data_IF_446550317793
#
_entry.id   IF_446550317793
#
_cell.length_a   1.000
_cell.length_b   1.000
_cell.length_c   1.000
_cell.angle_alpha   90.00
_cell.angle_beta   90.00
_cell.angle_gamma   90.00
#
_symmetry.space_group_name_H-M   'P 1'
#
loop_
_entity.id
_entity.type
_entity.pdbx_description
1 polymer ?
#
# COMPACT_ATOMS: atom_id res chain seq x y z
N UNK A 1 -13.81 27.25 -2.92
CA UNK A 1 -15.21 26.80 -3.94
C UNK A 1 -15.35 25.75 -4.56
N UNK A 2 -15.64 24.40 -4.06
CA UNK A 2 -15.73 23.11 -4.68
C UNK A 2 -15.82 23.62 -6.62
N UNK A 3 -15.09 22.46 -7.27
CA UNK A 3 -15.61 22.68 -8.80
C UNK A 3 -16.64 22.01 -8.69
N UNK A 4 -17.74 21.36 -8.17
CA UNK A 4 -19.06 21.36 -8.67
C UNK A 4 -19.88 22.64 -8.29
N UNK A 5 -19.48 23.46 -7.26
CA UNK A 5 -20.06 24.81 -7.02
C UNK A 5 -19.93 25.80 -8.64
N UNK A 6 -18.69 25.63 -8.78
CA UNK A 6 -18.32 26.69 -10.14
C UNK A 6 -19.26 26.02 -11.27
N UNK A 7 -19.43 24.77 -11.52
CA UNK A 7 -19.80 23.86 -12.37
C UNK A 7 -21.74 24.49 -12.50
N UNK A 8 -21.85 24.45 -11.35
CA UNK A 8 -23.38 24.78 -11.27
C UNK A 8 -24.13 26.75 -11.21
N UNK A 9 -23.03 27.29 -11.12
CA UNK A 9 -22.87 29.10 -11.86
C UNK A 9 -22.60 28.61 -12.83
N UNK A 10 -21.71 28.37 -13.64
CA UNK A 10 -21.66 28.36 -15.21
C UNK A 10 -22.89 27.53 -16.00
N UNK A 11 -23.43 26.54 -15.63
CA UNK A 11 -25.05 25.84 -16.08
C UNK A 11 -25.81 27.26 -15.53
N UNK A 12 -26.16 27.52 -14.49
CA UNK A 12 -27.27 28.88 -14.28
C UNK A 12 -26.60 29.88 -14.71
N UNK A 13 -25.15 30.36 -15.37
CA UNK A 13 -25.41 31.63 -16.11
C UNK A 13 -26.09 31.65 -17.49
N UNK A 14 -25.78 30.42 -18.29
CA UNK A 14 -25.92 30.13 -19.42
C UNK A 14 -27.36 30.38 -19.78
N UNK A 15 -28.23 29.73 -18.81
CA UNK A 15 -29.74 29.27 -18.68
C UNK A 15 -30.23 30.93 -18.84
N UNK A 16 -29.39 31.72 -17.77
CA UNK A 16 -29.48 33.43 -17.49
C UNK A 16 -29.94 33.73 -18.69
N UNK A 17 -28.38 33.27 -19.40
CA UNK A 17 -28.00 34.37 -20.75
C UNK A 17 -29.37 34.12 -21.95
N UNK A 18 -29.75 32.81 -22.61
CA UNK A 18 -30.84 32.19 -22.97
C UNK A 18 -32.35 32.44 -22.65
N UNK A 19 -32.52 32.75 -21.48
CA UNK A 19 -33.62 33.07 -20.77
C UNK A 19 -33.73 34.78 -21.39
N UNK A 20 -32.60 35.15 -20.86
CA UNK A 20 -32.55 36.84 -21.41
C UNK A 20 -32.69 37.40 -22.56
N UNK A 21 -31.57 36.66 -23.48
CA UNK A 21 -31.89 36.21 -24.84
C UNK A 21 -33.23 36.39 -25.54
N UNK A 22 -34.01 35.22 -25.27
CA UNK A 22 -35.13 35.15 -25.59
C UNK A 22 -36.40 36.04 -25.19
N UNK A 23 -36.46 36.70 -23.81
CA UNK A 23 -37.42 37.89 -23.06
C UNK A 23 -37.05 38.81 -24.28
N UNK A 24 -35.49 38.96 -24.38
CA UNK A 24 -35.16 40.54 -25.11
C UNK A 24 -35.93 40.00 -26.24
N UNK A 25 -35.94 39.52 -27.39
CA UNK A 25 -36.40 39.34 -28.73
C UNK A 25 -37.75 39.31 -28.44
N UNK A 26 -38.36 38.70 -27.97
CA UNK A 26 -40.03 38.38 -27.82
C UNK A 26 -40.80 39.56 -27.73
N UNK A 27 -40.20 40.71 -26.51
CA UNK A 27 -40.19 41.95 -25.92
C UNK A 27 -39.96 43.05 -26.95
N UNK A 28 -38.56 43.22 -27.71
CA UNK A 28 -38.12 44.22 -28.26
C UNK A 28 -38.75 43.74 -30.18
N UNK A 29 -38.77 42.70 -30.52
CA UNK A 29 -38.90 42.23 -32.29
C UNK A 29 -40.52 41.82 -31.83
N UNK A 30 -41.13 41.64 -30.86
CA UNK A 30 -42.40 41.22 -30.48
C UNK A 30 -42.90 39.38 -31.76
N UNK A 31 -41.83 38.68 -31.58
CA UNK A 31 -41.24 37.58 -32.31
C UNK A 31 -42.22 36.28 -31.95
N UNK A 32 -42.64 35.41 -32.10
CA UNK A 32 -42.90 34.36 -30.95
C UNK A 32 -41.48 33.43 -30.11
N UNK A 33 -42.07 33.16 -29.23
CA UNK A 33 -40.93 32.53 -28.41
C UNK A 33 -39.96 31.33 -28.89
N UNK A 34 -40.92 30.71 -30.00
CA UNK A 34 -39.79 29.75 -30.72
C UNK A 34 -38.76 29.83 -31.11
N UNK A 35 -39.45 31.28 -31.83
CA UNK A 35 -38.23 32.24 -32.88
C UNK A 35 -37.05 33.06 -32.29
N UNK A 36 -37.94 33.72 -31.38
CA UNK A 36 -37.20 34.36 -30.34
C UNK A 36 -35.74 33.21 -29.45
N UNK A 37 -36.05 31.67 -28.59
CA UNK A 37 -35.48 31.21 -28.39
C UNK A 37 -34.40 30.84 -29.17
N UNK A 38 -34.90 30.21 -30.72
CA UNK A 38 -34.00 29.71 -31.72
C UNK A 38 -33.15 30.97 -32.16
N UNK A 39 -33.37 32.13 -32.66
CA UNK A 39 -32.79 33.15 -32.80
C UNK A 39 -31.23 33.37 -31.41
N UNK A 40 -31.78 32.98 -30.22
CA UNK A 40 -30.48 33.62 -28.76
C UNK A 40 -30.16 32.26 -28.76
N UNK A 41 -30.56 31.05 -29.53
CA UNK A 41 -29.31 30.06 -29.30
C UNK A 41 -28.59 30.02 -30.28
N UNK A 42 -28.77 30.20 -31.82
CA UNK A 42 -27.79 29.98 -32.55
C UNK A 42 -26.51 31.30 -32.34
N UNK A 43 -27.30 32.28 -31.39
CA UNK A 43 -26.04 33.39 -31.26
C UNK A 43 -25.67 33.21 -30.42
N UNK A 44 -25.89 32.51 -28.99
CA UNK A 44 -24.90 32.03 -27.82
C UNK A 44 -23.99 30.66 -28.05
N UNK A 45 -24.55 30.03 -29.03
CA UNK A 45 -23.76 28.86 -29.75
C UNK A 45 -22.99 29.47 -31.16
N UNK A 46 -22.69 30.75 -31.10
CA UNK A 46 -21.74 30.87 -32.21
C UNK A 46 -21.90 30.19 -33.42
N UNK A 47 -22.94 29.81 -33.79
CA UNK A 47 -23.80 28.97 -35.20
C UNK A 47 -23.67 30.38 -35.74
N UNK A 48 -24.43 31.19 -35.96
CA UNK A 48 -24.46 32.43 -36.51
C UNK A 48 -25.37 31.92 -37.91
N UNK A 49 -25.96 31.76 -38.33
CA UNK A 49 -26.81 31.16 -39.66
C UNK A 49 -27.27 32.30 -40.06
N UNK A 50 -27.57 33.36 -39.37
CA UNK A 50 -28.46 34.61 -40.02
C UNK A 50 -29.60 34.66 -39.01
N UNK A 51 -30.14 35.89 -39.29
CA UNK A 51 -31.57 36.36 -38.60
C UNK A 51 -32.47 35.53 -38.94
N UNK A 52 -33.43 35.28 -37.82
CA UNK A 52 -34.55 34.52 -38.22
C UNK A 52 -35.31 35.34 -39.23
N UNK A 53 -35.72 36.79 -38.79
CA UNK A 53 -36.18 37.92 -39.12
C UNK A 53 -35.54 39.14 -39.46
N UNK A 54 -35.87 39.97 -40.20
CA UNK A 54 -35.09 41.68 -39.92
C UNK A 54 -35.56 41.85 -38.59
N UNK A 55 -33.91 42.47 -38.25
CA UNK A 55 -33.73 43.12 -36.76
C UNK A 55 -34.40 44.49 -37.11
N UNK A 56 -34.71 45.08 -36.13
CA UNK A 56 -35.27 46.50 -36.02
C UNK A 56 -33.98 47.12 -35.29
N UNK A 57 -33.30 48.47 -35.78
CA UNK A 57 -32.63 49.22 -35.09
C UNK A 57 -31.88 48.73 -33.16
N UNK A 58 -33.36 48.66 -32.77
CA UNK A 58 -33.11 48.55 -30.80
C UNK A 58 -32.74 46.96 -31.05
N UNK A 59 -33.14 45.94 -31.96
CA UNK A 59 -33.17 44.94 -31.81
C UNK A 59 -31.68 44.31 -32.17
N UNK A 60 -30.73 45.08 -33.31
CA UNK A 60 -29.30 45.08 -33.52
C UNK A 60 -28.77 44.99 -32.86
N UNK A 61 -28.90 46.68 -31.49
CA UNK A 61 -28.10 46.57 -30.49
C UNK A 61 -28.18 46.08 -29.31
N UNK A 62 -29.47 45.64 -28.73
CA UNK A 62 -29.58 44.23 -28.31
C UNK A 62 -28.66 42.98 -28.71
N UNK A 63 -28.97 42.62 -29.76
CA UNK A 63 -27.91 41.65 -30.75
C UNK A 63 -26.49 42.04 -30.37
N UNK A 64 -26.12 43.15 -30.05
CA UNK A 64 -24.43 42.96 -30.23
C UNK A 64 -24.18 43.06 -28.62
N UNK A 65 -25.17 43.13 -27.56
CA UNK A 65 -24.85 43.25 -26.05
C UNK A 65 -24.85 41.56 -25.69
N UNK A 66 -26.36 41.26 -26.36
CA UNK A 66 -26.23 39.50 -26.06
C UNK A 66 -25.11 38.82 -26.52
N UNK A 67 -24.37 39.06 -28.20
CA UNK A 67 -23.62 38.35 -27.98
C UNK A 67 -22.23 38.85 -27.33
N UNK A 68 -21.59 40.09 -26.87
CA UNK A 68 -20.45 40.00 -26.11
C UNK A 68 -20.63 39.25 -24.48
N UNK A 69 -22.06 39.99 -24.33
CA UNK A 69 -22.46 38.39 -22.68
C UNK A 69 -22.18 37.16 -23.11
N UNK A 70 -22.71 36.91 -23.94
CA UNK A 70 -22.65 35.34 -24.40
C UNK A 70 -21.43 34.68 -24.52
N UNK A 71 -20.62 35.31 -25.26
CA UNK A 71 -18.67 34.94 -25.51
C UNK A 71 -18.26 34.79 -23.93
N UNK A 72 -18.64 36.06 -23.19
CA UNK A 72 -17.81 35.82 -22.11
C UNK A 72 -18.19 34.59 -21.11
N UNK A 73 -19.79 34.58 -21.18
CA UNK A 73 -20.07 33.08 -20.40
C UNK A 73 -19.77 31.80 -21.24
N UNK A 74 -20.18 31.89 -22.06
CA UNK A 74 -19.60 30.52 -23.01
C UNK A 74 -17.93 30.18 -22.65
N UNK A 75 -17.17 31.27 -22.99
CA UNK A 75 -15.85 31.03 -22.61
C UNK A 75 -15.42 30.83 -21.11
N UNK A 76 -16.33 31.23 -19.91
CA UNK A 76 -16.31 30.71 -18.74
C UNK A 76 -16.48 29.63 -18.69
N UNK A 77 -17.56 29.09 -19.02
CA UNK A 77 -18.44 27.37 -18.81
C UNK A 77 -17.56 26.75 -19.68
N UNK A 78 -16.80 26.64 -20.72
CA UNK A 78 -15.78 26.18 -21.40
C UNK A 78 -14.90 26.04 -20.32
N UNK A 79 -14.00 27.08 -19.99
CA UNK A 79 -12.99 27.25 -19.01
C UNK A 79 -12.86 25.99 -17.99
N UNK A 80 -14.02 26.52 -17.39
CA UNK A 80 -14.93 25.47 -16.10
C UNK A 80 -14.92 24.14 -16.44
N UNK A 81 -15.44 23.62 -17.90
CA UNK A 81 -15.66 22.58 -18.04
C UNK A 81 -13.99 20.77 -17.66
N UNK A 82 -13.22 22.23 -18.58
CA UNK A 82 -11.88 21.63 -19.03
C UNK A 82 -11.35 21.69 -17.91
N UNK A 83 -11.44 22.23 -16.85
CA UNK A 83 -11.00 22.22 -15.73
C UNK A 83 -10.95 21.33 -14.69
N UNK A 84 -12.84 21.10 -14.76
CA UNK A 84 -13.35 19.58 -14.21
C UNK A 84 -12.57 18.74 -14.47
N UNK A 85 -12.87 18.39 -16.06
CA UNK A 85 -11.98 17.18 -16.77
C UNK A 85 -11.18 16.81 -16.32
N UNK A 86 -9.70 17.96 -16.31
CA UNK A 86 -8.31 18.18 -16.45
C UNK A 86 -7.98 18.09 -14.58
N UNK A 87 -9.16 18.09 -13.72
CA UNK A 87 -8.90 18.16 -12.39
C UNK A 87 -8.90 16.57 -12.02
N UNK A 88 -8.78 15.39 -12.71
CA UNK A 88 -8.84 14.18 -12.30
C UNK A 88 -9.90 13.57 -11.84
N UNK A 89 -11.06 14.37 -11.46
CA UNK A 89 -12.32 13.52 -10.57
C UNK A 89 -12.80 12.42 -11.13
N UNK A 90 -13.02 12.46 -12.81
CA UNK A 90 -13.22 11.09 -13.28
C UNK A 90 -12.38 10.24 -13.63
N UNK A 91 -10.94 10.20 -13.93
CA UNK A 91 -10.03 9.47 -13.41
C UNK A 91 -9.83 9.14 -12.26
N UNK A 92 -9.87 10.27 -11.06
CA UNK A 92 -9.57 9.75 -9.77
C UNK A 92 -10.98 8.57 -9.62
N UNK A 93 -12.16 8.79 -9.87
CA UNK A 93 -12.81 7.87 -9.49
C UNK A 93 -13.02 6.07 -10.61
N UNK A 94 -12.54 6.70 -11.36
CA UNK A 94 -12.51 5.60 -12.51
C UNK A 94 -11.13 4.43 -11.88
N UNK A 95 -10.27 5.15 -11.03
CA UNK A 95 -9.07 4.47 -10.40
C UNK A 95 -9.06 3.89 -9.32
N UNK A 96 -10.23 4.65 -8.54
CA UNK A 96 -10.85 3.95 -7.34
C UNK A 96 -11.83 2.85 -7.18
N UNK A 97 -12.38 2.75 -8.48
CA UNK A 97 -13.38 1.75 -8.96
C UNK A 97 -12.14 0.38 -9.35
N UNK A 98 -11.25 0.47 -10.18
CA UNK A 98 -10.33 -0.60 -10.83
C UNK A 98 -10.08 -0.89 -9.25
N UNK A 99 -9.52 -0.25 -8.65
CA UNK A 99 -8.82 -0.54 -7.18
C UNK A 99 -9.78 -1.53 -6.68
N UNK A 100 -10.63 -0.73 -6.13
CA UNK A 100 -12.04 -1.75 -5.40
C UNK A 100 -12.11 -2.95 -6.19
N UNK A 101 -12.23 -3.18 -7.12
CA UNK A 101 -12.38 -4.34 -8.17
C UNK A 101 -11.32 -4.98 -8.29
N UNK A 102 -9.66 -4.73 -8.09
CA UNK A 102 -8.96 -5.68 -7.69
C UNK A 102 -8.72 -6.28 -6.76
N UNK A 103 -8.87 -5.69 -5.17
CA UNK A 103 -8.82 -5.58 -4.05
C UNK A 103 -9.97 -7.30 -3.67
N UNK A 104 -11.31 -6.71 -4.26
CA UNK A 104 -12.47 -7.95 -4.17
C UNK A 104 -11.82 -9.23 -5.08
N UNK A 105 -10.45 -9.21 -5.89
CA UNK A 105 -9.94 -10.05 -6.24
C UNK A 105 -8.98 -10.97 -5.85
N UNK A 106 -8.23 -10.27 -4.94
CA UNK A 106 -7.25 -10.45 -4.68
C UNK A 106 -7.11 -12.01 -3.63
N UNK A 107 -6.58 -12.52 -3.76
CA UNK A 107 -6.35 -13.91 -2.96
C UNK A 107 -4.71 -14.00 -2.34
N UNK A 108 -4.59 -14.27 -1.18
CA UNK A 108 -3.12 -14.91 -0.88
C UNK A 108 -2.17 -13.78 -0.55
N UNK A 109 -2.79 -12.86 -0.21
CA UNK A 109 -2.23 -11.40 0.20
C UNK A 109 -1.67 -10.77 1.51
N UNK A 110 -1.58 -9.75 1.64
CA UNK A 110 -1.18 -9.21 2.84
C UNK A 110 -1.61 -8.13 2.99
N UNK A 111 -1.92 -7.67 4.33
CA UNK A 111 -3.02 -6.50 4.81
C UNK A 111 -1.88 -5.49 5.86
N UNK A 112 -1.56 -4.44 5.42
CA UNK A 112 -0.92 -3.61 6.61
C UNK A 112 -2.40 -2.48 6.95
N UNK A 113 -2.11 -2.54 8.13
CA UNK A 113 -3.30 -1.44 8.86
C UNK A 113 -2.39 -0.49 9.18
N UNK A 114 -2.44 1.16 8.77
CA UNK A 114 -1.40 2.51 9.04
C UNK A 114 -0.19 2.05 8.01
N UNK A 115 -0.84 3.41 7.55
CA UNK A 115 1.21 3.85 6.80
C UNK A 115 1.68 5.00 7.17
N UNK A 116 2.18 5.29 8.70
CA UNK A 116 2.65 5.74 9.50
C UNK A 116 4.66 4.78 9.26
N UNK A 117 5.02 5.90 9.83
CA UNK A 117 6.83 4.77 9.47
C UNK A 117 7.38 3.43 9.58
N UNK A 118 6.43 2.84 10.67
CA UNK A 118 6.76 1.13 10.15
C UNK A 118 5.87 0.35 9.19
N UNK A 119 4.38 1.03 9.07
CA UNK A 119 3.92 0.39 7.87
C UNK A 119 4.07 0.39 6.63
N UNK A 120 4.65 2.03 6.49
CA UNK A 120 5.79 2.01 5.22
C UNK A 120 6.71 1.54 4.78
N UNK A 121 7.65 1.50 6.21
CA UNK A 121 8.48 0.45 6.18
C UNK A 121 8.21 -1.17 5.61
N UNK A 122 7.55 -2.02 6.24
CA UNK A 122 6.98 -3.15 5.72
C UNK A 122 5.99 -2.98 3.99
N UNK A 123 5.75 -2.02 3.84
CA UNK A 123 5.56 -1.99 2.79
C UNK A 123 6.16 -1.61 1.97
N UNK A 124 7.61 -1.26 1.83
CA UNK A 124 8.44 -1.25 0.97
C UNK A 124 9.33 -2.51 0.94
N UNK A 125 9.51 -3.24 1.63
CA UNK A 125 10.01 -4.43 1.96
C UNK A 125 8.86 -5.69 1.40
N UNK A 126 7.74 -5.30 1.76
CA UNK A 126 7.05 -6.19 0.40
C UNK A 126 7.22 -5.91 -0.94
N UNK A 127 6.89 -4.93 -1.76
CA UNK A 127 7.11 -4.45 -2.53
C UNK A 127 8.16 -5.16 -3.10
N UNK A 128 9.91 -5.34 -2.25
CA UNK A 128 10.90 -5.38 -2.64
C UNK A 128 10.69 -6.50 -3.09
N UNK A 129 10.61 -7.39 -2.14
CA UNK A 129 10.60 -9.29 -2.36
C UNK A 129 9.07 -9.46 -2.70
N UNK A 130 8.63 -8.62 -3.52
CA UNK A 130 7.57 -8.93 -4.81
C UNK A 130 5.88 -9.44 -4.03
N UNK A 131 5.81 -9.49 -2.58
CA UNK A 131 4.90 -10.16 -1.93
C UNK A 131 3.47 -9.06 -2.67
N UNK A 132 2.51 -9.61 -2.48
CA UNK A 132 1.14 -9.21 -3.04
C UNK A 132 0.22 -8.58 -1.40
N UNK A 133 0.61 -7.07 -1.47
CA UNK A 133 -0.12 -6.40 -0.43
C UNK A 133 -1.13 -5.60 -0.73
N UNK A 134 -1.64 -4.88 0.25
CA UNK A 134 -2.77 -3.71 0.22
C UNK A 134 -2.41 -3.20 1.55
N UNK A 135 -2.70 -1.76 1.70
CA UNK A 135 -2.63 -0.94 2.75
C UNK A 135 -3.87 -0.31 3.36
N UNK A 136 -4.46 -0.58 4.26
CA UNK A 136 -5.47 0.24 5.12
C UNK A 136 -4.57 1.84 5.81
N UNK A 137 -5.55 2.64 5.56
CA UNK A 137 -5.12 4.23 5.66
C UNK A 137 -6.44 5.20 5.94
N UNK A 138 -6.40 5.80 6.73
CA UNK A 138 -7.40 6.72 7.35
C UNK A 138 -7.10 7.89 5.73
N UNK A 139 -5.75 8.41 5.41
CA UNK A 139 -5.26 9.37 4.61
C UNK A 139 -4.42 8.74 4.41
N UNK A 140 -4.71 8.11 2.82
CA UNK A 140 -3.50 7.33 2.37
C UNK A 140 -2.88 8.71 1.36
N UNK A 141 -3.29 9.44 0.93
CA UNK A 141 -3.18 10.64 0.35
C UNK A 141 -1.99 11.64 0.79
N UNK A 142 -1.97 11.03 2.50
CA UNK A 142 -0.48 12.06 3.19
C UNK A 142 0.84 10.80 2.99
N UNK A 143 0.45 9.58 2.31
CA UNK A 143 1.65 9.09 2.01
C UNK A 143 2.42 8.79 0.81
N UNK A 144 3.17 9.33 0.64
CA UNK A 144 4.46 9.33 -0.43
C UNK A 144 4.41 7.81 -1.00
N UNK A 145 4.00 7.11 -0.65
CA UNK A 145 3.30 5.51 -1.09
C UNK A 145 1.92 5.55 -2.28
N UNK A 146 1.44 6.58 -1.80
CA UNK A 146 -0.07 6.54 -2.02
C UNK A 146 -0.03 7.04 -3.98
N UNK A 147 1.38 7.31 -4.14
CA UNK A 147 1.86 7.96 -5.99
C UNK A 147 2.21 6.46 -6.80
N UNK A 148 2.11 5.47 -6.34
CA UNK A 148 2.87 4.82 -6.73
C UNK A 148 1.64 3.60 -7.26
N UNK A 149 1.37 3.81 -8.15
CA UNK A 149 0.30 3.00 -8.93
C UNK A 149 -0.24 1.47 -8.71
N UNK A 150 1.12 1.09 -8.27
CA UNK A 150 1.30 -0.49 -8.14
C UNK A 150 0.75 -1.24 -6.91
N UNK A 151 0.74 -0.03 -5.42
CA UNK A 151 0.46 -0.32 -4.19
C UNK A 151 -1.30 0.20 -4.34
N UNK A 152 -1.99 -0.81 -3.97
CA UNK A 152 -3.24 -0.63 -3.62
C UNK A 152 -3.27 -0.30 -2.12
N UNK A 153 -4.67 0.87 -2.01
CA UNK A 153 -4.70 1.34 -0.74
C UNK A 153 -6.27 1.22 -0.36
N UNK A 154 -7.14 1.17 0.56
CA UNK A 154 -8.27 0.73 1.49
C UNK A 154 -8.11 1.99 2.08
N UNK A 155 -9.35 3.18 1.69
CA UNK A 155 -9.27 4.23 2.76
C UNK A 155 -10.01 4.06 3.63
N UNK A 156 -9.68 4.05 4.97
CA UNK A 156 -10.89 4.12 5.96
C UNK A 156 -10.32 3.73 7.29
N UNK A 157 -10.85 3.80 8.37
CA UNK A 157 -10.20 2.74 9.64
C UNK A 157 -10.32 1.40 9.58
N UNK A 158 -8.73 1.23 9.80
CA UNK A 158 -8.88 -0.10 10.17
C UNK A 158 -9.31 -0.57 11.36
N UNK A 159 -9.81 -0.37 12.51
CA UNK A 159 -10.83 -0.71 13.15
C UNK A 159 -12.56 -0.89 13.30
N UNK A 160 -12.38 -0.52 11.74
CA UNK A 160 -13.82 -0.88 11.39
C UNK A 160 -14.09 -2.30 10.52
N UNK A 161 -14.77 -2.95 11.07
CA UNK A 161 -14.93 -4.07 10.24
C UNK A 161 -15.30 -4.30 8.91
N UNK A 162 -16.21 -3.27 8.43
CA UNK A 162 -16.64 -3.16 6.95
C UNK A 162 -14.99 -2.88 6.25
N UNK A 163 -14.41 -2.33 6.58
CA UNK A 163 -13.12 -1.73 6.30
C UNK A 163 -12.11 -3.04 5.49
N UNK A 164 -12.03 -4.13 7.01
CA UNK A 164 -11.37 -5.23 7.08
C UNK A 164 -11.69 -5.71 5.77
N UNK A 165 -13.39 -6.58 5.70
CA UNK A 165 -13.77 -6.85 4.63
C UNK A 165 -13.91 -6.61 3.33
N UNK A 166 -13.79 -4.96 3.33
CA UNK A 166 -13.24 -4.08 2.40
C UNK A 166 -11.86 -4.73 1.53
N UNK A 167 -11.03 -4.68 2.65
CA UNK A 167 -9.45 -5.23 2.08
C UNK A 167 -9.75 -6.75 1.80
N UNK A 168 -10.35 -7.51 1.78
CA UNK A 168 -10.78 -8.63 1.40
C UNK A 168 -9.83 -9.92 2.56
N UNK A 169 -10.05 -9.60 3.92
CA UNK A 169 -9.09 -9.85 4.92
C UNK A 169 -9.66 -11.91 4.80
N UNK A 170 -10.69 -12.31 4.30
CA UNK A 170 -11.11 -13.67 4.33
C UNK A 170 -10.20 -14.23 3.80
N UNK A 171 -10.00 -13.76 2.78
CA UNK A 171 -8.70 -14.58 1.46
C UNK A 171 -7.46 -14.02 1.78
N UNK A 172 -6.95 -13.51 2.60
CA UNK A 172 -5.88 -12.80 3.58
C UNK A 172 -4.84 -13.70 4.14
N UNK A 173 -3.42 -13.78 3.64
CA UNK A 173 -2.24 -14.99 4.59
C UNK A 173 -2.00 -14.23 5.55
N UNK A 174 -1.91 -12.91 5.75
CA UNK A 174 -1.24 -12.34 6.61
C UNK A 174 -2.20 -10.71 6.69
N UNK A 175 -2.08 -10.06 8.47
CA UNK A 175 -2.09 -8.67 8.64
C UNK A 175 -1.15 -8.39 9.57
N UNK A 176 -0.54 -7.27 9.04
CA UNK A 176 0.64 -6.09 10.06
C UNK A 176 -0.27 -5.11 10.78
N UNK A 177 -0.25 -5.15 11.76
CA UNK A 177 -1.17 -3.95 12.34
C UNK A 177 0.22 -2.52 12.87
N UNK A 178 0.00 -1.82 12.30
CA UNK A 178 0.95 -0.55 12.39
C UNK A 178 0.36 0.57 12.93
N UNK A 179 -0.70 0.85 13.51
CA UNK A 179 -1.10 2.06 14.00
C UNK A 179 -0.79 2.43 15.42
N UNK A 180 -0.35 4.08 15.60
CA UNK A 180 0.07 4.13 16.20
C UNK A 180 -0.23 4.00 17.80
N UNK A 181 -1.69 3.71 17.83
CA UNK A 181 -2.53 3.49 19.01
C UNK A 181 -2.60 2.15 19.06
N UNK A 182 -1.83 1.69 20.85
CA UNK A 182 -1.86 0.36 21.01
C UNK A 182 -3.45 -0.16 21.62
N UNK A 183 -4.22 0.44 21.69
CA UNK A 183 -6.16 0.36 21.50
C UNK A 183 -6.63 0.00 20.42
N UNK A 184 -6.28 0.97 19.30
CA UNK A 184 -6.32 0.67 17.92
C UNK A 184 -5.94 -0.85 17.26
N UNK A 185 -4.71 -1.27 17.59
CA UNK A 185 -4.19 -2.45 17.58
C UNK A 185 -4.60 -3.55 17.87
N UNK A 186 -5.13 -3.35 19.31
CA UNK A 186 -6.17 -4.54 19.67
C UNK A 186 -7.11 -5.01 19.20
N UNK A 187 -7.89 -3.42 19.00
CA UNK A 187 -9.42 -3.58 18.05
C UNK A 187 -8.79 -4.11 17.03
N UNK A 188 -7.96 -4.08 16.18
CA UNK A 188 -8.05 -4.69 14.57
C UNK A 188 -7.37 -5.84 14.86
N UNK A 189 -6.31 -6.54 15.46
CA UNK A 189 -6.53 -7.84 16.20
C UNK A 189 -7.66 -8.88 16.39
N UNK A 190 -8.10 -8.31 17.34
CA UNK A 190 -9.42 -9.26 17.89
C UNK A 190 -10.86 -8.87 16.80
N UNK A 191 -10.90 -8.35 15.56
CA UNK A 191 -11.64 -8.11 14.46
C UNK A 191 -11.11 -8.99 13.76
N UNK A 192 -9.74 -8.97 13.08
CA UNK A 192 -9.15 -9.10 12.48
C UNK A 192 -9.08 -11.18 12.55
N UNK A 193 -8.85 -11.67 14.01
CA UNK A 193 -9.00 -12.85 14.04
C UNK A 193 -10.38 -13.56 13.97
N UNK A 194 -11.32 -12.69 14.74
CA UNK A 194 -12.91 -13.31 14.25
C UNK A 194 -13.08 -13.51 12.63
N UNK A 195 -12.82 -12.34 12.05
CA UNK A 195 -13.22 -12.54 10.51
C UNK A 195 -12.29 -13.62 9.67
N UNK A 196 -10.90 -14.04 9.90
CA UNK A 196 -10.07 -14.78 9.75
C UNK A 196 -9.26 -15.78 10.78
N UNK A 197 -10.28 -16.78 10.78
CA UNK A 197 -9.23 -17.73 12.22
C UNK A 197 -8.11 -17.71 12.07
N UNK A 198 -7.57 -17.95 10.31
CA UNK A 198 -6.68 -18.83 10.05
C UNK A 198 -5.51 -17.64 9.61
N UNK A 199 -5.45 -16.37 10.17
CA UNK A 199 -4.76 -15.18 9.30
C UNK A 199 -3.55 -15.04 10.36
N UNK A 200 -2.12 -15.28 10.15
CA UNK A 200 -1.22 -14.72 10.34
C UNK A 200 -1.02 -12.98 10.92
N UNK A 201 -1.09 -13.07 12.43
CA UNK A 201 -1.40 -11.16 12.47
C UNK A 201 -0.07 -10.82 13.27
N UNK A 202 0.68 -10.15 12.79
CA UNK A 202 1.92 -9.46 13.31
C UNK A 202 1.08 -8.17 13.84
N UNK A 203 1.53 -7.57 15.05
CA UNK A 203 1.18 -6.06 15.60
C UNK A 203 2.13 -5.30 16.13
N UNK A 204 2.27 -4.00 16.32
CA UNK A 204 3.39 -3.55 16.76
C UNK A 204 2.33 -3.25 18.39
N UNK A 205 3.27 -2.92 19.41
CA UNK A 205 2.78 -1.92 20.65
C UNK A 205 4.32 -1.31 21.03
N UNK A 206 3.26 -0.39 21.92
CA UNK A 206 4.69 0.45 22.23
C UNK A 206 4.86 0.24 23.75
N UNK A 207 3.48 0.18 24.85
CA UNK A 207 3.73 -0.47 25.90
C UNK A 207 3.72 -1.93 26.07
N UNK A 208 5.15 -2.45 27.38
CA UNK A 208 4.96 -3.75 27.51
C UNK A 208 3.60 -4.65 28.01
N UNK A 209 3.08 -3.84 28.84
CA UNK A 209 1.58 -4.36 29.25
C UNK A 209 0.97 -5.06 28.03
N UNK A 210 0.94 -4.22 27.06
CA UNK A 210 0.10 -4.22 25.58
C UNK A 210 0.17 -5.34 24.81
N UNK A 211 2.08 -6.13 24.62
CA UNK A 211 1.97 -6.70 24.17
C UNK A 211 1.30 -8.32 24.89
N UNK A 212 1.12 -8.27 26.11
CA UNK A 212 0.81 -9.76 26.36
C UNK A 212 -1.17 -9.71 25.76
N UNK A 213 -1.70 -8.73 26.00
CA UNK A 213 -3.46 -8.13 25.42
C UNK A 213 -3.35 -8.78 23.96
N UNK A 214 -2.54 -7.99 23.28
CA UNK A 214 -2.31 -8.78 21.79
C UNK A 214 -2.44 -9.99 21.71
N UNK A 215 -1.54 -10.64 22.10
CA UNK A 215 -0.88 -12.03 21.95
C UNK A 215 -2.42 -12.84 22.50
N UNK A 216 -3.14 -12.71 23.32
CA UNK A 216 -4.42 -13.01 23.98
C UNK A 216 -5.68 -12.85 23.03
N UNK A 217 -5.25 -11.59 22.55
CA UNK A 217 -6.86 -11.37 21.44
C UNK A 217 -6.05 -12.02 20.12
N UNK A 218 -5.14 -12.81 19.81
CA UNK A 218 -4.94 -13.50 19.33
C UNK A 218 -3.76 -13.15 17.75
N UNK A 219 -3.12 -12.37 18.27
CA UNK A 219 -1.55 -11.75 17.42
C UNK A 219 -0.79 -13.50 17.73
N UNK A 220 0.06 -13.40 16.23
CA UNK A 220 0.84 -14.30 16.26
C UNK A 220 1.92 -13.90 16.74
N UNK A 221 2.50 -12.80 16.73
CA UNK A 221 3.66 -11.74 17.29
C UNK A 221 3.31 -10.54 17.30
N UNK A 222 3.46 -10.18 18.29
CA UNK A 222 3.65 -8.75 19.02
C UNK A 222 5.44 -8.37 18.87
N UNK A 223 5.65 -7.35 18.26
CA UNK A 223 6.90 -6.36 18.58
C UNK A 223 6.85 -5.23 18.73
N UNK A 224 7.68 -4.33 19.44
CA UNK A 224 7.89 -2.98 20.22
C UNK A 224 8.88 -2.23 19.15
N UNK A 225 8.72 -1.46 18.06
CA UNK A 225 9.75 -1.16 17.44
C UNK A 225 10.69 -0.09 17.77
N UNK A 226 9.96 0.92 19.05
CA UNK A 226 10.89 1.68 20.24
C UNK A 226 11.88 0.72 20.69
N UNK A 227 11.55 -0.72 21.46
CA UNK A 227 12.52 -1.42 21.87
C UNK A 227 13.67 -1.86 21.23
N UNK A 228 13.30 -2.48 20.01
CA UNK A 228 14.19 -3.13 19.21
C UNK A 228 15.18 -1.69 18.42
N UNK A 229 14.49 -0.14 18.25
CA UNK A 229 15.37 0.76 17.98
C UNK A 229 16.51 1.10 19.12
N UNK A 230 16.34 1.48 20.39
CA UNK A 230 16.59 1.75 21.69
C UNK A 230 17.74 0.62 21.68
N UNK A 231 17.59 -0.36 21.93
CA UNK A 231 18.84 -1.64 21.70
C UNK A 231 19.65 -1.51 20.76
N UNK A 232 19.11 -1.68 19.54
CA UNK A 232 20.15 -1.07 18.46
C UNK A 232 21.23 -0.03 18.83
N UNK A 233 20.65 1.36 18.95
CA UNK A 233 21.36 2.12 19.21
C UNK A 233 22.14 2.29 20.31
N UNK A 234 21.91 1.41 21.23
CA UNK A 234 22.82 1.03 22.04
C UNK A 234 23.43 0.20 22.32
N UNK A 235 23.49 -0.83 21.49
CA UNK A 235 24.16 -1.82 21.09
C UNK A 235 25.82 -0.81 19.84
N UNK A 236 25.02 -0.27 18.79
CA UNK A 236 26.41 0.40 18.12
C UNK A 236 27.00 1.44 19.03
N UNK A 237 26.62 2.12 20.03
CA UNK A 237 27.84 2.92 21.00
C UNK A 237 28.98 1.54 21.61
N UNK A 238 27.94 0.75 22.42
CA UNK A 238 28.53 -0.09 23.20
C UNK A 238 29.77 -0.93 23.33
N UNK A 239 29.03 -1.23 21.10
CA UNK A 239 29.79 -2.72 20.68
C UNK A 239 29.59 -2.17 19.23
N UNK A 240 30.26 -1.36 18.47
CA UNK A 240 30.24 -0.69 17.36
C UNK A 240 30.70 -2.19 16.30
N UNK A 241 31.98 -2.62 16.53
CA UNK A 241 32.87 -3.29 16.11
C UNK A 241 31.74 -4.98 15.92
N UNK A 242 30.65 -5.28 16.83
CA UNK A 242 30.14 -6.52 16.89
C UNK A 242 28.52 -6.29 15.99
N UNK A 243 28.24 -4.96 15.80
CA UNK A 243 27.28 -4.19 14.98
C UNK A 243 27.55 -4.66 13.31
N UNK A 244 28.71 -3.95 13.30
CA UNK A 244 29.16 -3.65 12.08
C UNK A 244 29.50 -5.03 11.38
N UNK A 245 30.26 -6.35 12.14
CA UNK A 245 29.91 -7.65 11.82
C UNK A 245 28.68 -8.16 11.25
N UNK A 246 27.67 -7.69 12.04
CA UNK A 246 26.43 -8.65 11.98
C UNK A 246 25.49 -7.85 10.71
N UNK A 247 26.01 -6.53 10.98
CA UNK A 247 25.16 -5.82 8.88
C UNK A 247 25.82 -6.28 8.00
N UNK A 248 27.15 -6.39 8.06
CA UNK A 248 28.01 -7.07 7.05
C UNK A 248 27.36 -8.80 6.53
N UNK A 249 27.48 -9.08 7.49
CA UNK A 249 26.64 -10.44 7.08
C UNK A 249 25.06 -10.85 7.13
N UNK A 250 24.25 -9.92 7.35
CA UNK A 250 22.72 -9.76 6.83
C UNK A 250 22.06 -9.35 5.95
N UNK A 251 23.13 -7.59 5.31
CA UNK A 251 22.68 -6.97 4.49
C UNK A 251 24.17 -6.69 3.64
N UNK A 252 25.17 -7.26 3.57
CA UNK A 252 26.39 -7.11 2.76
C UNK A 252 26.34 -7.66 1.18
N UNK A 253 26.91 -6.87 0.78
CA UNK A 253 27.31 -7.00 -1.11
C UNK A 253 27.42 -8.93 -1.09
N UNK A 254 27.05 -9.54 -2.55
CA UNK A 254 26.45 -10.73 -2.97
C UNK A 254 27.83 -11.93 -2.35
N UNK A 255 28.69 -10.84 -2.83
CA UNK A 255 30.27 -11.89 -2.51
C UNK A 255 31.06 -11.64 -1.10
N UNK A 256 29.96 -11.03 -0.24
CA UNK A 256 30.73 -11.51 0.95
C UNK A 256 30.18 -12.02 1.94
N UNK A 257 30.67 -12.43 2.89
CA UNK A 257 30.46 -13.72 3.66
C UNK A 257 28.84 -13.36 4.28
N UNK A 258 28.02 -14.35 4.40
CA UNK A 258 26.46 -14.32 4.63
C UNK A 258 25.92 -15.24 5.90
N UNK A 259 25.05 -14.79 6.51
CA UNK A 259 24.34 -16.08 7.27
C UNK A 259 23.06 -16.50 6.35
N UNK A 260 22.81 -17.75 6.50
CA UNK A 260 21.91 -18.18 5.80
C UNK A 260 21.47 -19.45 6.02
N UNK A 261 20.43 -20.56 6.19
CA UNK A 261 19.41 -21.18 6.59
C UNK A 261 19.23 -22.73 5.45
N UNK A 262 19.85 -23.76 6.20
CA UNK A 262 19.72 -24.85 5.23
C UNK A 262 18.98 -25.95 5.84
N UNK A 263 18.29 -26.43 5.04
CA UNK A 263 17.33 -26.77 5.58
C UNK A 263 17.97 -29.00 5.68
N UNK A 264 17.75 -30.02 6.84
CA UNK A 264 18.09 -31.18 6.26
C UNK A 264 17.30 -31.84 5.82
N UNK A 265 16.73 -32.30 4.77
CA UNK A 265 15.75 -32.80 4.34
C UNK A 265 16.09 -34.56 5.24
N UNK A 266 14.62 -35.03 4.74
CA UNK A 266 14.51 -36.78 5.38
C UNK A 266 15.08 -37.44 4.16
N UNK A 267 16.16 -38.53 4.36
CA UNK A 267 17.33 -39.01 4.12
C UNK A 267 18.64 -38.63 3.92
N UNK A 268 18.65 -37.08 4.48
CA UNK A 268 20.07 -36.21 4.39
C UNK A 268 21.23 -37.46 4.82
N UNK A 269 22.38 -37.71 4.30
CA UNK A 269 23.70 -38.54 4.78
C UNK A 269 24.42 -37.76 6.12
N UNK A 270 23.92 -37.03 6.42
CA UNK A 270 24.00 -35.75 7.64
C UNK A 270 23.17 -36.32 8.91
N UNK A 271 22.09 -36.96 8.81
CA UNK A 271 21.31 -37.77 9.46
C UNK A 271 22.16 -38.53 10.74
N UNK A 272 21.36 -38.48 12.09
CA UNK A 272 22.26 -39.29 12.67
C UNK A 272 23.86 -38.77 13.11
N UNK A 273 24.52 -37.75 12.08
CA UNK A 273 25.90 -37.76 12.62
C UNK A 273 25.89 -36.40 13.59
N UNK A 274 26.98 -36.02 14.33
CA UNK A 274 27.00 -34.95 14.71
C UNK A 274 27.93 -33.81 13.50
N UNK A 275 27.89 -32.91 14.32
CA UNK A 275 29.07 -31.53 13.61
C UNK A 275 30.38 -31.61 13.15
N UNK A 276 30.80 -32.68 14.33
CA UNK A 276 31.99 -32.72 14.38
C UNK A 276 32.80 -34.18 12.98
N UNK A 277 31.25 -35.26 12.97
CA UNK A 277 31.53 -36.54 12.48
C UNK A 277 31.23 -36.17 11.41
N UNK A 278 30.36 -35.16 10.48
CA UNK A 278 29.51 -34.42 9.81
C UNK A 278 31.00 -33.97 8.99
N UNK A 279 31.96 -33.36 9.50
CA UNK A 279 32.80 -32.41 8.61
C UNK A 279 32.67 -31.26 7.87
N UNK A 280 31.36 -30.96 8.00
CA UNK A 280 30.93 -30.00 7.11
C UNK A 280 31.74 -28.61 6.96
N UNK A 281 32.53 -27.97 7.78
CA UNK A 281 33.20 -27.13 7.50
C UNK A 281 34.81 -27.37 6.73
N UNK A 282 35.17 -28.90 6.78
CA UNK A 282 36.33 -29.31 5.94
C UNK A 282 35.82 -29.61 4.59
N UNK A 283 34.74 -30.17 4.26
CA UNK A 283 34.21 -30.29 2.93
C UNK A 283 33.35 -28.80 2.06
N UNK A 284 32.70 -28.22 2.97
CA UNK A 284 32.46 -26.89 2.54
C UNK A 284 33.04 -25.35 2.47
N UNK A 285 33.68 -25.67 3.34
CA UNK A 285 34.12 -24.17 4.26
C UNK A 285 33.20 -23.40 4.56
N UNK A 286 31.72 -23.52 4.79
CA UNK A 286 31.01 -23.18 5.91
C UNK A 286 31.11 -23.27 7.10
N UNK A 287 30.62 -22.24 7.86
CA UNK A 287 30.61 -22.51 9.29
C UNK A 287 29.75 -23.10 9.57
N UNK A 288 28.95 -23.77 10.74
CA UNK A 288 27.85 -24.07 11.10
C UNK A 288 27.55 -22.96 12.54
N UNK A 289 27.15 -22.10 13.17
CA UNK A 289 27.05 -21.00 13.92
C UNK A 289 25.68 -21.49 14.92
N UNK A 290 24.64 -22.48 13.95
CA UNK A 290 23.54 -22.64 15.24
C UNK A 290 22.80 -24.01 14.18
N UNK A 291 22.02 -24.59 15.17
CA UNK A 291 20.87 -25.46 14.46
C UNK A 291 19.69 -25.27 16.00
N UNK A 292 18.44 -25.49 14.49
CA UNK A 292 17.57 -24.97 14.59
C UNK A 292 16.31 -25.89 14.60
N UNK A 293 16.19 -27.10 16.17
CA UNK A 293 15.22 -28.29 16.07
C UNK A 293 13.41 -27.66 15.66
N UNK A 294 13.12 -28.97 15.06
CA UNK A 294 11.66 -28.60 14.67
C UNK A 294 10.53 -28.68 15.90
N UNK A 295 11.26 -28.30 16.80
CA UNK A 295 10.76 -27.88 18.17
C UNK A 295 10.47 -26.22 18.26
N UNK A 296 11.37 -25.42 17.74
CA UNK A 296 11.59 -24.21 17.18
C UNK A 296 12.52 -23.49 18.22
N UNK A 297 13.50 -24.56 19.29
CA UNK A 297 14.39 -24.16 19.66
C UNK A 297 16.03 -24.34 19.22
N UNK A 298 16.76 -23.11 19.11
CA UNK A 298 17.79 -22.88 18.34
C UNK A 298 18.64 -23.16 19.29
N UNK A 299 19.53 -24.19 19.17
CA UNK A 299 21.09 -24.49 19.60
C UNK A 299 22.07 -23.56 19.07
N UNK A 300 23.19 -22.82 19.68
CA UNK A 300 24.02 -21.89 19.36
C UNK A 300 25.73 -22.11 20.16
N UNK A 301 26.33 -22.32 18.67
CA UNK A 301 27.60 -22.72 19.40
C UNK A 301 28.79 -21.36 19.91
N UNK A 302 28.92 -21.06 20.64
CA UNK A 302 29.28 -21.95 22.07
C UNK A 302 27.93 -21.52 22.66
N UNK A 303 27.45 -23.00 23.66
CA UNK A 303 26.46 -22.52 24.71
C UNK A 303 27.08 -22.95 25.85
N UNK A 304 26.42 -22.20 26.81
CA UNK A 304 27.15 -23.09 28.05
C UNK A 304 26.65 -24.16 28.18
N UNK A 305 25.26 -24.68 27.75
CA UNK A 305 24.58 -26.02 28.04
C UNK A 305 25.04 -27.19 26.91
N UNK A 306 25.85 -26.71 26.11
CA UNK A 306 25.98 -27.72 24.72
C UNK A 306 27.11 -27.44 23.59
N UNK A 307 28.03 -28.27 23.31
CA UNK A 307 28.96 -28.03 22.68
C UNK A 307 28.09 -28.65 21.40
N UNK A 308 28.20 -28.04 20.23
CA UNK A 308 27.25 -28.12 18.97
C UNK A 308 28.17 -29.05 18.48
N UNK A 309 29.30 -29.31 18.52
CA UNK A 309 30.10 -30.25 17.47
C UNK A 309 29.83 -31.81 18.07
N UNK A 310 29.01 -31.84 18.92
CA UNK A 310 28.24 -33.11 20.00
C UNK A 310 27.07 -33.46 20.00
N UNK A 311 26.49 -32.39 18.99
CA UNK A 311 24.52 -32.64 18.92
C UNK A 311 24.79 -33.09 17.64
N UNK A 312 23.65 -33.94 17.64
CA UNK A 312 23.41 -34.86 16.50
C UNK A 312 22.56 -34.04 15.52
N UNK A 313 22.84 -34.18 14.18
CA UNK A 313 21.76 -33.41 13.29
C UNK A 313 20.45 -34.57 13.27
N UNK A 314 19.02 -34.00 13.24
CA UNK A 314 18.14 -34.87 13.06
C UNK A 314 17.54 -34.28 11.59
N UNK A 315 16.21 -35.19 10.83
CA UNK A 315 15.93 -34.58 10.17
C UNK A 315 14.84 -33.23 10.65
N UNK A 316 14.66 -32.99 9.64
CA UNK A 316 13.87 -31.45 9.85
C UNK A 316 14.65 -30.38 10.53
N UNK A 317 16.01 -30.73 10.90
CA UNK A 317 16.69 -29.80 11.07
C UNK A 317 17.12 -28.38 10.38
N UNK A 318 17.46 -27.35 10.74
CA UNK A 318 17.61 -26.28 10.35
C UNK A 318 19.43 -26.00 10.71
N UNK A 319 20.20 -26.07 9.55
CA UNK A 319 21.42 -25.65 10.31
C UNK A 319 21.45 -24.18 10.08
N UNK A 320 21.63 -23.07 10.62
CA UNK A 320 22.27 -21.82 10.35
C UNK A 320 23.89 -21.46 10.18
N UNK A 321 24.16 -21.27 9.27
CA UNK A 321 25.56 -21.51 8.28
C UNK A 321 26.14 -19.89 7.86
N UNK A 322 27.12 -20.04 8.14
CA UNK A 322 28.04 -18.49 7.43
C UNK A 322 29.04 -18.93 7.02
N UNK A 323 28.98 -18.21 5.51
CA UNK A 323 29.82 -18.90 4.08
C UNK A 323 29.58 -17.44 3.30
N UNK A 324 30.60 -17.61 2.29
CA UNK A 324 30.44 -16.79 0.98
C UNK A 324 29.10 -18.04 -0.14
N UNK A 325 29.11 -17.00 -0.78
CA UNK A 325 28.04 -18.18 -2.34
C UNK A 325 27.98 -18.98 -2.13
N UNK A 326 29.48 -19.68 -2.86
CA UNK A 326 30.08 -20.38 -3.24
C UNK A 326 29.92 -21.73 -2.01
N UNK A 327 30.19 -21.30 -0.93
CA UNK A 327 30.30 -22.25 -0.16
C UNK A 327 29.04 -22.26 0.98
N UNK A 328 28.05 -21.61 0.31
CA UNK A 328 26.65 -21.74 0.93
C UNK A 328 25.85 -23.15 -0.15
N UNK A 329 26.07 -22.85 -1.25
CA UNK A 329 25.89 -23.50 -2.42
C UNK A 329 26.49 -25.02 -2.27
N UNK A 330 27.76 -25.29 -2.10
CA UNK A 330 28.75 -26.49 -1.45
C UNK A 330 27.79 -26.88 -0.07
N UNK A 331 27.80 -26.11 0.54
CA UNK A 331 26.68 -26.87 2.18
C UNK A 331 25.40 -27.35 1.17
N UNK A 332 24.80 -27.08 0.58
CA UNK A 332 22.81 -27.55 0.33
C UNK A 332 23.03 -28.23 -0.03
N UNK A 333 24.25 -28.70 -0.92
CA UNK A 333 24.82 -29.91 -2.04
C UNK A 333 25.07 -31.26 -0.98
N UNK A 334 26.26 -30.42 -0.03
CA UNK A 334 26.74 -31.72 1.22
C UNK A 334 25.81 -32.19 1.91
N UNK A 335 24.47 -31.50 2.36
CA UNK A 335 23.22 -31.75 2.93
C UNK A 335 22.74 -32.34 2.45
N UNK A 336 22.82 -32.27 0.82
CA UNK A 336 21.68 -33.34 0.17
C UNK A 336 22.41 -34.71 -0.26
N UNK A 337 23.18 -34.47 -0.65
CA UNK A 337 24.34 -35.69 -1.11
C UNK A 337 25.60 -36.13 -0.66
N UNK A 338 25.80 -35.66 0.61
CA UNK A 338 26.97 -35.79 1.13
C UNK A 338 28.46 -35.81 0.72
N UNK A 339 28.85 -34.80 -0.92
CA UNK A 339 29.57 -34.99 -1.60
C UNK A 339 29.77 -33.25 -1.51
#
# INVERSE_FOLDING_TARGET
MSAFIRFLIAFFLLLMVIAVGTAGYTLIEHWPVSDSLYMTFITVTTVGFGEVHPLSEQGRHFTIILIVFSIATVGYSVTILFTYIFEGIILKAMREYRMKRSIKRMKDHYIICGCGDVGREVALEFKRTRVRFLIIDREPEKSELARDESILFVKGDAVDDEVLLEANIEQANGLVSALPEDEANLFVVLTARQLNPRLTIVSQAEEQRTIRKLLKAGANRVISPSQIAGRRLASIILRPSVVNFLDVMVDGPSDSMRMEEVAVETGSPLVNKNLREAGIGRHTGAVIVGINGPDGKTKVNPSASSNLSTVSIRENDVLIAMGNEAQIQHLRNFVKHGR
#
